data_IF_698925259850
#
_entry.id   IF_698925259850
#
_cell.length_a   1.000
_cell.length_b   1.000
_cell.length_c   1.000
_cell.angle_alpha   90.00
_cell.angle_beta   90.00
_cell.angle_gamma   90.00
#
_symmetry.space_group_name_H-M   'P 1'
#
loop_
_entity.id
_entity.type
_entity.pdbx_description
1 polymer ?
#
# COMPACT_ATOMS: atom_id res chain seq x y z
N UNK A 1 -34.72 43.00 -6.34
CA UNK A 1 -33.55 42.93 -5.33
C UNK A 1 -33.58 41.51 -4.94
N UNK A 2 -32.49 40.69 -5.61
CA UNK A 2 -31.32 39.70 -4.70
C UNK A 2 -32.56 38.19 -4.75
N UNK A 3 -32.11 37.76 -6.52
CA UNK A 3 -31.92 36.74 -6.55
C UNK A 3 -30.97 35.44 -5.90
N UNK A 4 -31.41 34.81 -4.96
CA UNK A 4 -30.32 33.79 -4.44
C UNK A 4 -30.40 33.00 -5.16
N UNK A 5 -29.74 32.65 -5.25
CA UNK A 5 -28.89 31.23 -6.79
C UNK A 5 -28.15 30.36 -5.67
N UNK A 6 -29.32 29.38 -5.21
CA UNK A 6 -28.75 28.33 -4.65
C UNK A 6 -28.17 27.27 -5.40
N UNK A 7 -26.47 27.08 -6.27
CA UNK A 7 -26.02 26.30 -6.67
C UNK A 7 -25.43 24.62 -6.43
N UNK A 8 -25.27 23.84 -7.26
CA UNK A 8 -25.47 22.42 -6.57
C UNK A 8 -24.35 21.76 -5.71
N UNK A 9 -24.85 21.37 -4.72
CA UNK A 9 -24.09 20.89 -3.83
C UNK A 9 -23.90 19.12 -4.41
N UNK A 10 -24.93 18.89 -4.94
CA UNK A 10 -25.37 17.43 -5.10
C UNK A 10 -24.27 16.82 -6.55
N UNK A 11 -23.82 17.58 -7.41
CA UNK A 11 -22.56 17.35 -8.66
C UNK A 11 -21.77 16.66 -8.00
N UNK A 12 -20.80 17.24 -7.01
CA UNK A 12 -19.42 17.66 -6.88
C UNK A 12 -19.30 15.86 -5.95
N UNK A 13 -20.56 15.22 -5.05
CA UNK A 13 -20.19 13.83 -4.76
C UNK A 13 -20.43 12.97 -5.60
N UNK A 14 -20.35 12.36 -6.92
CA UNK A 14 -20.64 11.48 -7.91
C UNK A 14 -18.83 11.28 -8.72
N UNK A 15 -18.07 12.47 -8.63
CA UNK A 15 -16.92 12.27 -9.46
C UNK A 15 -15.88 12.22 -8.05
N UNK A 16 -15.68 11.88 -6.64
CA UNK A 16 -15.00 11.70 -5.85
C UNK A 16 -15.29 10.15 -5.51
N UNK A 17 -16.03 9.54 -5.97
CA UNK A 17 -16.61 7.86 -5.37
C UNK A 17 -15.76 7.08 -6.30
N UNK A 18 -15.49 7.27 -8.21
CA UNK A 18 -15.61 7.02 -8.83
C UNK A 18 -13.45 6.07 -8.97
N UNK A 19 -13.58 7.56 -9.11
CA UNK A 19 -11.59 7.62 -8.63
C UNK A 19 -11.08 6.46 -7.39
N UNK A 20 -12.07 6.72 -6.31
CA UNK A 20 -11.77 5.70 -5.23
C UNK A 20 -12.02 4.68 -4.94
N UNK A 21 -13.21 4.61 -5.86
CA UNK A 21 -13.15 2.60 -6.22
C UNK A 21 -12.30 2.06 -6.85
N UNK A 22 -12.26 2.79 -7.76
CA UNK A 22 -11.07 2.34 -8.63
C UNK A 22 -9.41 2.06 -7.55
N UNK A 23 -9.36 2.99 -7.24
CA UNK A 23 -7.82 2.94 -6.44
C UNK A 23 -8.01 1.61 -5.56
N UNK A 24 -9.11 1.50 -4.78
CA UNK A 24 -9.19 0.24 -3.66
C UNK A 24 -9.39 -0.59 -4.60
N UNK A 25 -9.88 -0.98 -5.67
CA UNK A 25 -10.79 -2.19 -6.08
C UNK A 25 -9.17 -2.52 -6.75
N UNK A 26 -8.05 -1.94 -7.50
CA UNK A 26 -6.57 -2.28 -7.88
C UNK A 26 -5.74 -2.21 -7.00
N UNK A 27 -6.16 -1.88 -5.19
CA UNK A 27 -5.36 -2.36 -4.30
C UNK A 27 -5.45 -3.75 -3.63
N UNK A 28 -7.05 -3.69 -3.97
CA UNK A 28 -7.69 -5.31 -3.52
C UNK A 28 -7.06 -6.15 -4.17
N UNK A 29 -7.33 -5.53 -5.38
CA UNK A 29 -6.78 -6.98 -6.60
C UNK A 29 -5.37 -7.23 -6.33
N UNK A 30 -3.83 -6.29 -6.35
CA UNK A 30 -3.15 -6.22 -6.16
C UNK A 30 -2.50 -7.41 -4.71
N UNK A 31 -3.12 -6.81 -3.44
CA UNK A 31 -3.13 -7.44 -2.11
C UNK A 31 -3.46 -9.03 -2.88
N UNK A 32 -4.66 -9.33 -3.10
CA UNK A 32 -5.54 -10.97 -3.51
C UNK A 32 -4.02 -12.33 -4.48
N UNK A 33 -3.74 -10.96 -5.24
CA UNK A 33 -3.71 -11.84 -6.55
C UNK A 33 -1.41 -12.19 -5.96
N UNK A 34 -1.07 -11.11 -5.04
CA UNK A 34 0.29 -11.26 -4.29
C UNK A 34 0.46 -12.54 -3.28
N UNK A 35 -0.85 -12.22 -2.24
CA UNK A 35 -0.89 -13.14 -1.08
C UNK A 35 -2.11 -14.38 -1.13
N UNK A 36 -1.89 -15.30 -1.95
CA UNK A 36 -2.60 -16.14 -2.84
C UNK A 36 -3.14 -16.87 -1.65
N UNK A 37 -1.99 -17.78 -0.35
CA UNK A 37 -2.67 -18.28 0.98
C UNK A 37 -2.52 -17.90 1.75
N UNK A 38 -2.86 -16.29 2.25
CA UNK A 38 -2.95 -15.58 3.31
C UNK A 38 -4.20 -15.82 3.77
N UNK A 39 -4.32 -15.83 5.19
CA UNK A 39 -6.18 -16.19 5.83
C UNK A 39 -5.48 -14.06 6.32
N UNK A 40 -6.56 -13.72 5.96
CA UNK A 40 -6.82 -12.29 6.33
C UNK A 40 -8.03 -12.59 7.65
N UNK A 41 -8.05 -11.65 8.84
CA UNK A 41 -8.82 -11.85 9.75
C UNK A 41 -8.60 -10.34 10.43
N UNK A 42 -9.63 -10.04 10.92
CA UNK A 42 -9.92 -8.88 11.70
C UNK A 42 -8.87 -9.02 12.35
N UNK A 43 -8.50 -7.69 13.38
CA UNK A 43 -7.75 -7.35 14.12
C UNK A 43 -9.06 -6.12 15.22
N UNK A 44 -9.16 -5.96 16.01
CA UNK A 44 -9.72 -4.49 16.85
C UNK A 44 -8.83 -3.62 17.32
N UNK A 45 -9.21 -2.44 17.02
CA UNK A 45 -8.51 -1.72 16.98
C UNK A 45 -7.34 -1.34 18.01
N UNK A 46 -8.01 -1.70 19.31
CA UNK A 46 -7.28 -1.80 20.82
C UNK A 46 -6.41 -2.70 20.88
N UNK A 47 -6.41 -3.74 19.75
CA UNK A 47 -5.26 -4.74 19.45
C UNK A 47 -4.42 -5.00 18.49
N UNK A 48 -4.89 -3.54 17.56
CA UNK A 48 -3.91 -3.41 16.32
C UNK A 48 -2.68 -2.85 16.73
N UNK A 49 -1.14 -3.48 16.77
CA UNK A 49 -0.32 -2.60 17.39
C UNK A 49 0.15 -1.70 16.31
N UNK A 50 -0.25 -1.78 14.49
CA UNK A 50 -0.25 -1.13 13.58
C UNK A 50 -1.43 0.38 13.44
N UNK A 51 -2.17 0.15 14.01
CA UNK A 51 -2.80 1.57 14.71
C UNK A 51 -1.90 2.67 15.22
N UNK A 52 -1.56 2.27 16.39
CA UNK A 52 -0.63 2.94 17.11
C UNK A 52 0.44 3.79 16.49
N UNK A 53 0.96 3.37 15.39
CA UNK A 53 2.18 3.85 14.89
C UNK A 53 1.61 4.76 13.75
N UNK A 54 0.42 4.73 13.18
CA UNK A 54 -0.02 4.98 12.05
C UNK A 54 -0.83 6.04 12.52
N UNK A 55 -1.80 6.14 13.56
CA UNK A 55 -2.28 7.51 14.20
C UNK A 55 -1.40 8.71 14.49
N UNK A 56 0.24 8.48 14.72
CA UNK A 56 0.58 9.10 15.27
C UNK A 56 0.56 9.07 16.77
N UNK A 57 1.82 8.21 17.81
CA UNK A 57 1.79 8.27 19.02
C UNK A 57 3.09 8.91 18.91
N UNK A 58 2.70 9.69 20.74
CA UNK A 58 3.95 10.45 20.97
C UNK A 58 5.49 9.37 21.22
N UNK A 59 6.62 10.04 21.32
CA UNK A 59 7.63 9.02 21.22
C UNK A 59 7.50 8.33 23.18
N UNK A 60 7.75 9.23 23.48
CA UNK A 60 7.21 9.20 24.90
C UNK A 60 6.51 7.94 25.73
N UNK A 61 4.97 8.00 24.92
CA UNK A 61 3.99 6.83 25.21
C UNK A 61 4.32 5.96 24.49
N UNK A 62 5.16 5.63 23.35
CA UNK A 62 5.39 4.93 22.28
C UNK A 62 6.29 4.02 23.18
N UNK A 63 7.46 4.39 23.54
CA UNK A 63 8.91 3.79 24.51
C UNK A 63 7.92 2.83 25.59
N UNK A 64 6.63 3.28 25.99
CA UNK A 64 5.93 2.08 27.18
C UNK A 64 4.68 1.49 26.47
N UNK A 65 4.44 1.31 25.07
CA UNK A 65 3.77 0.56 24.03
C UNK A 65 4.14 -0.66 24.06
N UNK A 66 3.48 -1.36 25.16
CA UNK A 66 3.55 -3.48 25.62
C UNK A 66 2.57 -3.58 24.11
N UNK A 67 2.02 -3.10 23.63
CA UNK A 67 1.37 -3.43 21.97
C UNK A 67 2.25 -3.27 21.32
N UNK A 68 3.08 -2.62 20.90
CA UNK A 68 4.07 -2.17 19.79
C UNK A 68 5.11 -3.18 19.81
N UNK A 69 5.84 -3.24 21.18
CA UNK A 69 7.17 -4.03 21.08
C UNK A 69 6.83 -5.34 21.44
N UNK A 70 6.07 -5.84 22.03
CA UNK A 70 5.77 -7.49 22.43
C UNK A 70 4.38 -8.36 21.14
N UNK A 71 3.70 -7.46 20.49
CA UNK A 71 2.43 -7.93 20.19
C UNK A 71 1.09 -8.27 20.81
N UNK A 72 -0.14 -8.24 20.38
CA UNK A 72 -1.20 -8.86 21.00
C UNK A 72 -1.20 -9.81 21.41
N UNK A 73 -1.80 -10.08 22.34
CA UNK A 73 -1.64 -11.61 23.21
C UNK A 73 -2.26 -12.85 22.61
N UNK A 74 -3.15 -12.26 21.37
CA UNK A 74 -3.34 -13.85 20.80
C UNK A 74 -2.27 -14.24 19.29
N UNK A 75 -1.51 -13.10 19.45
CA UNK A 75 -0.48 -13.91 18.51
C UNK A 75 0.81 -14.54 19.19
N UNK A 76 0.73 -14.29 21.16
CA UNK A 76 1.84 -14.94 21.60
C UNK A 76 1.31 -16.54 22.05
N UNK A 77 -0.32 -16.57 22.56
CA UNK A 77 -1.29 -17.43 22.66
C UNK A 77 -1.37 -18.78 21.61
N UNK A 78 -1.51 -19.79 21.91
CA UNK A 78 -1.87 -21.07 20.18
C UNK A 78 -3.12 -20.26 20.16
N UNK A 79 -3.59 -20.75 19.16
CA UNK A 79 -4.59 -20.67 17.76
C UNK A 79 -6.07 -19.81 18.24
N UNK A 80 -6.13 -20.87 19.45
CA UNK A 80 -7.56 -20.80 20.02
C UNK A 80 -7.88 -19.41 20.71
N UNK A 81 -7.07 -18.40 20.83
CA UNK A 81 -7.37 -16.75 21.52
C UNK A 81 -7.56 -16.19 20.15
N UNK A 82 -7.42 -16.33 19.10
CA UNK A 82 -7.75 -15.21 17.82
C UNK A 82 -8.87 -14.37 18.48
N UNK A 83 -9.02 -13.24 17.91
CA UNK A 83 -10.14 -12.04 18.18
C UNK A 83 -11.29 -12.87 17.28
N UNK A 84 -12.88 -12.92 17.81
CA UNK A 84 -13.76 -13.48 16.78
C UNK A 84 -14.03 -12.49 15.69
N UNK A 85 -13.83 -12.99 14.59
CA UNK A 85 -14.15 -12.43 13.53
C UNK A 85 -15.74 -11.78 13.30
N UNK A 86 -15.80 -10.19 13.33
CA UNK A 86 -17.20 -9.76 13.48
C UNK A 86 -17.95 -9.62 12.29
N UNK A 87 -17.40 -10.78 10.84
CA UNK A 87 -18.25 -10.88 9.73
C UNK A 87 -19.54 -11.38 10.10
N UNK A 88 -20.60 -10.58 10.22
CA UNK A 88 -22.01 -11.10 9.85
C UNK A 88 -22.12 -11.66 9.30
N UNK A 89 -23.15 -12.90 8.86
CA UNK A 89 -23.18 -13.62 7.81
C UNK A 89 -24.29 -13.67 7.17
N UNK A 90 -24.80 -12.38 6.91
CA UNK A 90 -26.35 -11.44 6.71
C UNK A 90 -25.72 -9.97 5.54
N UNK A 91 -24.91 -10.38 5.21
CA UNK A 91 -24.29 -9.60 4.29
C UNK A 91 -24.66 -9.94 2.76
N UNK A 92 -25.39 -10.01 1.70
CA UNK A 92 -25.19 -10.65 0.75
C UNK A 92 -24.12 -9.99 -0.46
N UNK A 93 -23.29 -9.52 -0.14
CA UNK A 93 -22.09 -8.96 -0.74
C UNK A 93 -21.09 -9.84 -0.89
N UNK A 94 -20.74 -11.23 0.22
CA UNK A 94 -19.97 -11.81 -0.25
C UNK A 94 -20.48 -12.60 -1.40
N UNK A 95 -19.87 -12.01 -2.75
CA UNK A 95 -19.88 -12.99 -4.12
C UNK A 95 -18.29 -13.97 -3.55
N UNK A 96 -18.55 -15.38 -3.13
CA UNK A 96 -17.55 -16.19 -3.19
C UNK A 96 -17.29 -16.23 -4.47
N UNK A 97 -16.24 -15.39 -5.30
CA UNK A 97 -15.90 -15.48 -6.56
C UNK A 97 -14.80 -16.85 -6.69
N UNK A 98 -15.60 -18.28 -6.64
CA UNK A 98 -14.84 -18.90 -6.60
C UNK A 98 -13.97 -18.58 -8.05
N UNK A 99 -12.69 -18.06 -7.95
CA UNK A 99 -11.68 -17.71 -9.48
C UNK A 99 -11.39 -19.05 -9.32
N UNK A 100 -11.35 -19.41 -10.58
CA UNK A 100 -10.25 -20.67 -11.19
C UNK A 100 -9.03 -20.44 -10.89
N UNK A 101 -8.30 -21.44 -10.66
CA UNK A 101 -7.25 -22.06 -10.87
C UNK A 101 -7.19 -21.57 -12.59
N UNK A 102 -6.45 -20.08 -12.63
CA UNK A 102 -5.92 -19.88 -14.05
C UNK A 102 -4.43 -19.58 -13.66
N UNK A 103 -3.78 -20.84 -13.32
CA UNK A 103 -2.52 -20.55 -13.22
C UNK A 103 -1.51 -20.11 -14.48
N UNK A 104 -1.80 -18.09 -14.36
CA UNK A 104 -1.08 -17.57 -15.05
C UNK A 104 0.57 -17.45 -14.91
N UNK A 105 0.96 -18.63 -15.14
CA UNK A 105 2.59 -18.96 -15.34
C UNK A 105 2.87 -17.92 -16.05
N UNK A 106 3.20 -16.32 -15.36
CA UNK A 106 3.65 -15.62 -16.39
C UNK A 106 5.13 -15.85 -15.74
N UNK A 107 6.23 -17.06 -16.86
CA UNK A 107 7.67 -17.54 -16.07
C UNK A 107 8.41 -16.00 -15.88
N UNK A 108 8.45 -15.38 -14.81
CA UNK A 108 9.88 -14.14 -14.57
C UNK A 108 9.22 -12.99 -14.37
N UNK A 109 8.65 -12.30 -13.61
CA UNK A 109 9.41 -11.26 -12.95
C UNK A 109 10.97 -11.66 -12.25
N UNK A 110 11.51 -10.78 -13.44
CA UNK A 110 13.05 -10.81 -13.44
C UNK A 110 13.34 -9.65 -12.62
N UNK A 111 13.50 -9.05 -11.33
CA UNK A 111 13.84 -8.17 -11.09
C UNK A 111 15.01 -7.08 -11.75
N UNK A 112 14.50 -6.13 -11.94
CA UNK A 112 15.12 -5.58 -13.00
C UNK A 112 16.52 -5.14 -12.58
N UNK A 113 17.24 -5.31 -11.16
CA UNK A 113 18.46 -5.63 -11.09
C UNK A 113 18.44 -6.43 -9.39
N UNK A 114 19.56 -6.91 -8.79
CA UNK A 114 19.19 -7.66 -8.10
C UNK A 114 19.79 -7.03 -6.92
N UNK A 115 18.73 -6.31 -5.99
CA UNK A 115 19.10 -5.25 -4.81
C UNK A 115 20.24 -5.73 -3.68
N UNK A 116 20.76 -7.14 -3.81
CA UNK A 116 20.90 -8.00 -2.92
C UNK A 116 22.48 -8.01 -2.85
N UNK A 117 22.87 -7.44 -4.47
CA UNK A 117 24.09 -7.68 -4.61
C UNK A 117 24.80 -6.22 -3.82
N UNK A 118 23.99 -5.10 -3.47
CA UNK A 118 24.77 -4.18 -2.94
C UNK A 118 24.59 -3.99 -1.61
N UNK A 119 25.53 -3.78 -1.35
CA UNK A 119 26.30 -4.07 0.28
C UNK A 119 25.96 -2.69 1.70
N UNK A 120 25.22 -1.57 0.33
CA UNK A 120 24.76 -0.61 1.36
C UNK A 120 23.52 0.00 0.27
N UNK A 121 22.39 0.55 1.03
CA UNK A 121 21.66 0.97 0.73
C UNK A 121 21.49 2.38 -0.57
N UNK A 122 22.14 2.80 0.29
CA UNK A 122 22.87 3.91 -0.43
C UNK A 122 23.63 3.66 -1.28
N UNK A 123 24.49 3.27 -2.12
CA UNK A 123 24.81 1.94 -2.99
C UNK A 123 23.87 1.86 -3.97
N UNK A 124 22.67 1.19 -3.28
CA UNK A 124 21.87 0.90 -4.57
C UNK A 124 20.90 2.52 -5.22
N UNK A 125 20.95 3.36 -3.84
CA UNK A 125 19.91 4.69 -4.23
C UNK A 125 20.76 5.24 -5.41
N UNK A 126 22.27 5.35 -4.84
CA UNK A 126 23.01 6.57 -5.74
C UNK A 126 23.03 5.42 -7.54
N UNK A 127 23.08 4.21 -7.55
CA UNK A 127 23.18 3.67 -8.75
C UNK A 127 21.80 3.65 -9.26
N UNK A 128 20.71 3.97 -8.95
CA UNK A 128 19.49 4.12 -9.91
C UNK A 128 19.26 5.52 -9.84
N UNK A 129 19.95 6.09 -9.50
CA UNK A 129 19.56 8.04 -9.61
C UNK A 129 20.65 8.03 -10.53
N UNK A 130 21.60 7.70 -10.70
CA UNK A 130 22.52 7.87 -11.54
C UNK A 130 22.61 7.24 -13.16
N UNK A 131 21.42 5.69 -13.00
CA UNK A 131 21.09 5.37 -13.94
C UNK A 131 19.76 6.42 -14.53
N UNK A 132 18.75 6.99 -13.81
CA UNK A 132 17.55 7.83 -13.91
C UNK A 132 18.09 9.32 -14.59
N UNK A 133 19.40 9.46 -14.13
CA UNK A 133 19.86 10.61 -14.91
C UNK A 133 20.87 10.86 -15.72
N UNK A 134 21.21 9.74 -16.63
CA UNK A 134 22.00 8.54 -17.90
C UNK A 134 20.20 9.25 -18.67
N UNK A 135 19.19 8.30 -18.28
CA UNK A 135 18.00 8.05 -19.29
C UNK A 135 17.19 9.55 -19.09
N UNK A 136 17.45 10.50 -18.24
CA UNK A 136 16.89 11.87 -18.33
C UNK A 136 17.52 12.41 -18.84
N UNK A 137 18.93 12.35 -19.34
CA UNK A 137 19.91 13.31 -20.06
C UNK A 137 19.76 12.74 -21.70
N UNK A 138 19.11 11.41 -21.96
CA UNK A 138 19.33 11.26 -23.40
C UNK A 138 17.90 10.77 -24.07
N UNK A 139 17.22 11.34 -22.96
CA UNK A 139 15.55 11.10 -23.68
C UNK A 139 14.63 12.46 -23.25
N UNK A 140 14.03 13.33 -24.06
CA UNK A 140 13.48 14.08 -23.97
C UNK A 140 12.21 13.89 -23.19
N UNK A 141 12.06 12.50 -23.29
CA UNK A 141 10.69 12.35 -22.64
C UNK A 141 10.44 11.56 -21.50
N UNK A 142 11.98 11.00 -21.31
CA UNK A 142 12.23 10.91 -19.53
C UNK A 142 12.35 11.77 -19.25
N UNK A 143 12.98 12.99 -19.52
CA UNK A 143 13.36 14.38 -18.91
C UNK A 143 11.59 14.88 -18.68
N UNK A 144 10.74 14.69 -19.23
CA UNK A 144 9.45 15.27 -18.77
C UNK A 144 8.61 14.11 -17.87
N UNK A 145 8.55 13.05 -17.90
CA UNK A 145 8.33 12.11 -17.04
C UNK A 145 8.96 12.24 -15.69
N UNK A 146 10.33 12.32 -15.50
CA UNK A 146 11.29 11.67 -14.21
C UNK A 146 11.98 12.87 -13.82
N UNK A 147 11.94 14.32 -14.51
CA UNK A 147 12.09 15.18 -14.41
C UNK A 147 13.65 15.32 -13.78
N UNK A 148 14.30 16.31 -13.98
CA UNK A 148 16.03 16.57 -13.51
C UNK A 148 16.06 16.93 -11.92
N UNK A 149 15.27 17.25 -11.60
CA UNK A 149 15.07 17.44 -10.07
C UNK A 149 15.67 16.29 -9.23
N UNK A 150 16.58 16.42 -8.64
CA UNK A 150 17.53 15.36 -8.01
C UNK A 150 16.58 14.82 -6.56
N UNK A 151 15.07 15.64 -6.17
CA UNK A 151 14.48 15.37 -5.24
C UNK A 151 13.45 14.31 -5.72
N UNK A 152 13.05 14.68 -6.89
CA UNK A 152 11.75 13.89 -7.88
C UNK A 152 12.64 12.42 -8.04
N UNK A 153 13.99 12.77 -8.50
CA UNK A 153 14.71 11.59 -9.08
C UNK A 153 14.70 10.19 -7.76
N UNK A 154 14.83 11.31 -6.54
CA UNK A 154 15.07 10.47 -4.84
C UNK A 154 13.79 9.10 -4.90
N UNK A 155 12.63 10.31 -4.45
CA UNK A 155 11.43 9.72 -4.52
C UNK A 155 11.12 8.64 -5.86
N UNK A 156 11.52 8.65 -7.06
CA UNK A 156 11.14 7.84 -7.81
C UNK A 156 12.32 6.50 -8.15
N UNK A 157 13.91 6.50 -7.54
CA UNK A 157 14.39 5.43 -7.37
C UNK A 157 13.74 4.62 -6.05
N UNK A 158 13.53 5.00 -5.06
CA UNK A 158 12.89 4.67 -3.22
C UNK A 158 11.73 3.81 -4.49
N UNK A 159 10.77 4.52 -5.12
CA UNK A 159 9.74 3.33 -5.84
C UNK A 159 10.27 2.53 -6.41
N UNK A 160 10.58 2.70 -7.33
CA UNK A 160 11.78 1.39 -8.08
C UNK A 160 12.27 0.29 -7.14
N UNK A 161 12.71 0.90 -6.25
CA UNK A 161 13.56 -0.56 -5.53
C UNK A 161 12.74 -1.09 -4.23
N UNK A 162 11.42 -0.23 -3.96
CA UNK A 162 10.73 -0.56 -3.50
C UNK A 162 9.41 -1.15 -3.41
N UNK A 163 9.32 -1.60 -5.28
CA UNK A 163 8.27 -2.19 -5.72
C UNK A 163 8.54 -3.82 -5.98
#
# INVERSE_FOLDING_TARGET
MVEQQSRPAVVEMREITSSSFSFINNRVNTIRTNVLSAILRYVPSNLNAADTGSRGLAVEDLLYSKLWFNGPKFLLDQEETSPEDITDPASPHGEVVDFFLTSDTDPAHIPLFDALQFSSWLRLLNTVIIILLFVVKESSKAKHRFSDKRNRLLSIAEIIICR
#
